data_IF_803095115842
#
_entry.id   IF_803095115842
#
_cell.length_a   1.000
_cell.length_b   1.000
_cell.length_c   1.000
_cell.angle_alpha   90.00
_cell.angle_beta   90.00
_cell.angle_gamma   90.00
#
_symmetry.space_group_name_H-M   'P 1'
#
loop_
_entity.id
_entity.type
_entity.pdbx_description
1 polymer ?
#
# COMPACT_ATOMS: atom_id res chain seq x y z
N UNK A 1 21.02 6.13 -5.53
CA UNK A 1 19.73 5.28 -5.46
C UNK A 1 19.33 4.02 -7.04
N UNK A 2 18.89 2.63 -6.69
CA UNK A 2 19.22 1.83 -7.92
C UNK A 2 18.03 1.86 -7.78
N UNK A 3 16.57 2.53 -9.05
CA UNK A 3 15.90 1.85 -8.97
C UNK A 3 15.16 0.97 -9.66
N UNK A 4 15.03 -0.38 -9.25
CA UNK A 4 14.16 -1.20 -9.96
C UNK A 4 13.38 -1.21 -10.27
N UNK A 5 12.24 -1.13 -11.18
CA UNK A 5 11.10 -1.74 -11.91
C UNK A 5 10.30 -2.62 -11.97
N UNK A 6 9.50 -3.13 -11.04
CA UNK A 6 9.54 -4.55 -10.91
C UNK A 6 7.88 -4.86 -11.01
N UNK A 7 7.44 -5.18 -12.00
CA UNK A 7 6.42 -5.32 -12.93
C UNK A 7 5.62 -6.52 -12.71
N UNK A 8 5.70 -7.65 -11.50
CA UNK A 8 5.45 -8.83 -11.12
C UNK A 8 3.81 -8.20 -10.41
N UNK A 9 2.85 -8.30 -10.82
CA UNK A 9 1.78 -8.35 -10.57
C UNK A 9 1.16 -9.08 -8.95
N UNK A 10 1.76 -10.52 -8.96
CA UNK A 10 2.02 -11.60 -7.51
C UNK A 10 2.97 -11.58 -7.05
N UNK A 11 3.70 -10.45 -7.03
CA UNK A 11 4.39 -10.29 -6.05
C UNK A 11 3.62 -10.23 -4.38
N UNK A 12 2.29 -9.57 -4.64
CA UNK A 12 1.87 -9.13 -3.45
C UNK A 12 0.40 -10.31 -3.57
N UNK A 13 0.18 -11.09 -4.02
CA UNK A 13 -0.83 -12.11 -3.45
C UNK A 13 -1.64 -12.74 -2.16
N UNK A 14 -1.13 -11.62 -1.05
CA UNK A 14 -1.43 -12.03 0.15
C UNK A 14 -1.46 -10.88 0.64
N UNK A 15 -2.21 -10.85 2.32
CA UNK A 15 -2.90 -9.89 3.20
C UNK A 15 -1.40 -9.53 3.52
N UNK A 16 -1.62 -8.15 3.98
CA UNK A 16 -0.63 -7.20 4.70
C UNK A 16 -0.30 -7.54 6.08
N UNK A 17 0.93 -7.44 6.53
CA UNK A 17 1.43 -7.64 8.10
C UNK A 17 0.69 -6.76 8.67
N UNK A 18 1.09 -5.75 8.28
CA UNK A 18 0.58 -4.78 9.14
C UNK A 18 0.14 -3.60 8.19
N UNK A 19 -1.23 -2.50 8.74
CA UNK A 19 -2.16 -1.74 8.03
C UNK A 19 -2.13 -0.36 9.25
N UNK A 20 -1.53 0.33 8.53
CA UNK A 20 -1.85 2.00 9.37
C UNK A 20 -3.13 2.35 8.87
N UNK A 21 -3.70 3.10 8.99
CA UNK A 21 -4.93 3.79 8.68
C UNK A 21 -4.55 5.48 8.84
N UNK A 22 -4.13 6.45 7.81
CA UNK A 22 -4.30 7.35 7.57
C UNK A 22 -5.17 8.60 7.32
N UNK A 23 -6.46 8.37 6.78
CA UNK A 23 -7.47 8.54 6.74
C UNK A 23 -8.84 7.79 6.97
N UNK A 24 -9.50 7.76 7.69
CA UNK A 24 -11.02 7.35 7.88
C UNK A 24 -12.21 7.79 8.08
N UNK A 25 -12.11 9.11 7.67
CA UNK A 25 -13.13 9.98 8.35
C UNK A 25 -14.85 9.97 7.22
N UNK A 26 -14.50 9.43 5.83
CA UNK A 26 -15.58 9.60 4.85
C UNK A 26 -15.48 10.88 4.22
N UNK A 27 -15.23 12.35 4.67
CA UNK A 27 -15.39 13.43 4.08
C UNK A 27 -14.43 13.94 3.08
N UNK A 28 -13.00 13.39 3.24
CA UNK A 28 -12.27 14.06 2.52
C UNK A 28 -12.33 14.06 0.97
N UNK A 29 -12.31 15.26 0.33
CA UNK A 29 -12.54 15.36 -1.15
C UNK A 29 -11.42 16.11 -1.92
N UNK A 30 -10.90 15.64 -2.85
CA UNK A 30 -9.64 15.49 -3.50
C UNK A 30 -9.77 15.46 -4.68
N UNK A 31 -9.79 16.75 -5.85
CA UNK A 31 -10.21 16.00 -7.52
C UNK A 31 -11.05 15.77 -7.61
N UNK A 32 -12.29 16.00 -7.10
CA UNK A 32 -13.70 15.20 -7.17
C UNK A 32 -13.84 13.89 -7.20
N UNK A 33 -12.68 13.29 -6.05
CA UNK A 33 -13.02 12.34 -5.76
C UNK A 33 -13.67 12.32 -4.06
N UNK A 34 -14.67 11.76 -3.21
CA UNK A 34 -14.93 11.33 -1.62
C UNK A 34 -14.07 10.22 -1.36
N UNK A 35 -12.96 10.60 -0.76
CA UNK A 35 -11.81 9.16 -0.09
C UNK A 35 -12.71 8.80 1.18
N UNK A 36 -12.36 7.65 1.25
CA UNK A 36 -13.71 7.51 2.80
C UNK A 36 -12.36 6.73 3.30
N UNK A 37 -11.10 6.31 2.97
CA UNK A 37 -9.87 5.38 3.70
C UNK A 37 -8.91 5.41 3.03
N UNK A 38 -7.90 5.88 3.60
CA UNK A 38 -6.40 5.45 3.10
C UNK A 38 -5.63 5.01 4.09
N UNK A 39 -5.21 4.01 3.46
CA UNK A 39 -4.10 2.53 4.77
C UNK A 39 -3.06 2.71 3.83
N UNK A 40 -2.04 2.49 4.78
CA UNK A 40 -0.79 2.21 4.21
C UNK A 40 -0.60 0.75 4.59
N UNK A 41 0.15 0.08 4.15
CA UNK A 41 -0.40 -1.67 3.76
C UNK A 41 1.58 -2.18 3.75
N UNK A 42 2.04 -2.84 4.92
CA UNK A 42 3.24 -3.60 4.80
C UNK A 42 3.22 -4.57 4.32
N UNK A 43 4.31 -5.06 3.64
CA UNK A 43 4.16 -6.69 3.17
C UNK A 43 5.56 -7.18 3.48
N UNK A 44 5.98 -7.37 4.08
CA UNK A 44 7.10 -8.65 4.73
C UNK A 44 7.52 -9.84 3.62
N UNK A 45 8.37 -9.09 2.42
CA UNK A 45 8.10 -10.02 1.39
C UNK A 45 9.29 -11.33 1.72
N UNK A 46 10.73 -11.00 1.88
CA UNK A 46 11.67 -12.02 2.19
C UNK A 46 12.93 -11.01 3.28
N UNK A 47 13.52 -12.24 4.00
CA UNK A 47 14.79 -11.82 4.78
C UNK A 47 16.29 -11.91 3.94
N UNK A 48 16.79 -11.36 3.56
CA UNK A 48 18.06 -11.48 3.27
C UNK A 48 18.77 -11.90 4.20
N UNK A 49 19.89 -12.59 3.98
CA UNK A 49 20.85 -12.98 5.05
C UNK A 49 22.00 -12.00 5.32
N UNK A 50 21.88 -11.13 4.09
CA UNK A 50 23.13 -9.59 4.22
C UNK A 50 22.32 -8.28 4.88
N UNK A 51 21.07 -8.35 3.91
CA UNK A 51 20.27 -6.78 4.00
C UNK A 51 19.56 -7.05 4.87
N UNK A 52 18.77 -7.81 5.69
CA UNK A 52 17.88 -8.38 6.56
C UNK A 52 16.79 -8.09 5.83
N UNK A 53 15.38 -8.16 6.39
CA UNK A 53 14.10 -8.27 5.85
C UNK A 53 13.86 -6.57 4.86
N UNK A 54 13.91 -7.23 3.87
CA UNK A 54 12.69 -6.24 2.51
C UNK A 54 11.45 -6.61 2.91
N UNK A 55 11.17 -4.81 3.21
CA UNK A 55 9.68 -4.23 3.39
C UNK A 55 9.10 -4.11 1.78
N UNK A 56 7.91 -4.12 1.53
CA UNK A 56 7.63 -3.48 0.66
C UNK A 56 5.73 -2.30 1.31
N UNK A 57 5.80 -1.33 1.15
CA UNK A 57 5.19 -0.50 1.63
C UNK A 57 4.16 0.08 0.29
N UNK A 58 3.31 -0.39 0.42
CA UNK A 58 1.82 0.01 -0.40
C UNK A 58 1.05 1.17 -0.08
N UNK A 59 0.61 1.96 -0.80
CA UNK A 59 -0.89 2.52 -0.67
C UNK A 59 -2.09 2.10 -1.12
N UNK A 60 -3.22 2.17 -0.25
CA UNK A 60 -4.02 1.79 -0.37
C UNK A 60 -5.69 2.90 -0.34
N UNK A 61 -6.32 3.17 -1.41
CA UNK A 61 -7.23 4.29 -1.51
C UNK A 61 -8.21 3.95 -2.01
N UNK A 62 -9.37 3.92 -0.50
CA UNK A 62 -10.97 3.82 -1.45
C UNK A 62 -11.42 5.07 -1.28
N UNK A 63 -12.26 5.25 -2.33
CA UNK A 63 -13.33 6.57 -2.83
C UNK A 63 -14.34 6.35 -3.20
N UNK A 64 -15.23 7.15 -3.49
CA UNK A 64 -16.61 6.99 -4.28
C UNK A 64 -16.68 6.25 -5.51
N UNK A 65 -15.61 6.53 -5.90
CA UNK A 65 -15.23 5.60 -7.41
C UNK A 65 -14.74 4.41 -7.66
N UNK A 66 -14.04 3.79 -6.32
CA UNK A 66 -13.59 2.60 -6.56
C UNK A 66 -12.32 3.06 -5.73
N UNK A 67 -11.96 1.61 -5.32
CA UNK A 67 -10.39 2.08 -4.86
C UNK A 67 -8.99 0.98 -5.87
N UNK A 68 -7.73 1.69 -5.17
CA UNK A 68 -7.08 1.59 -5.61
C UNK A 68 -5.66 1.36 -4.97
#
# INVERSE_FOLDING_TARGET
MNIIDLHDPQRINRNPDAIEVLVSSGNFVEQGFSIHTVELRLYLEKIDKKLGPYSLITSFVDTDKGSI
#
